data_IF_928893888730
#
_entry.id   IF_928893888730
#
_cell.length_a   1.000
_cell.length_b   1.000
_cell.length_c   1.000
_cell.angle_alpha   90.00
_cell.angle_beta   90.00
_cell.angle_gamma   90.00
#
_symmetry.space_group_name_H-M   'P 1'
#
loop_
_entity.id
_entity.type
_entity.pdbx_description
1 polymer ?
#
# COMPACT_ATOMS: atom_id res chain seq x y z
N UNK A 1 -77.84 32.98 -13.36
CA UNK A 1 -77.68 33.65 -12.86
C UNK A 1 -78.27 33.57 -10.92
N UNK A 2 -77.35 33.67 -10.03
CA UNK A 2 -78.30 33.67 -8.73
C UNK A 2 -77.87 32.86 -7.91
N UNK A 3 -76.48 32.95 -7.02
CA UNK A 3 -76.70 32.84 -5.29
C UNK A 3 -76.56 31.21 -4.55
N UNK A 4 -75.40 31.26 -4.51
CA UNK A 4 -74.62 30.88 -2.83
C UNK A 4 -75.48 30.53 -1.94
N UNK A 5 -75.13 29.18 -1.44
CA UNK A 5 -75.80 29.10 0.57
C UNK A 5 -74.51 27.89 1.20
N UNK A 6 -73.63 27.88 2.19
CA UNK A 6 -72.93 27.23 2.12
C UNK A 6 -73.01 26.07 3.85
N UNK A 7 -72.31 25.04 4.28
CA UNK A 7 -71.82 24.80 5.43
C UNK A 7 -72.65 23.74 6.43
N UNK A 8 -72.34 22.67 6.60
CA UNK A 8 -73.04 22.21 7.81
C UNK A 8 -71.09 21.03 7.92
N UNK A 9 -70.43 21.38 9.35
CA UNK A 9 -69.55 20.48 9.96
C UNK A 9 -70.59 19.16 10.09
N UNK A 10 -69.90 18.44 10.29
CA UNK A 10 -69.96 16.97 10.73
C UNK A 10 -68.68 16.47 11.99
N UNK A 11 -69.59 15.75 12.54
CA UNK A 11 -68.77 15.35 14.19
C UNK A 11 -67.94 13.75 14.02
N UNK A 12 -67.08 13.86 14.77
CA UNK A 12 -66.32 12.26 14.87
C UNK A 12 -67.22 11.63 15.24
N UNK A 13 -66.91 10.13 15.19
CA UNK A 13 -66.77 9.08 16.77
C UNK A 13 -65.43 7.90 16.47
N UNK A 14 -65.33 7.84 17.50
CA UNK A 14 -64.57 7.17 18.18
C UNK A 14 -65.22 5.65 18.76
N UNK A 15 -64.50 4.53 17.70
CA UNK A 15 -65.24 3.26 18.63
C UNK A 15 -63.89 2.22 18.49
N UNK A 16 -63.63 1.40 19.73
CA UNK A 16 -62.66 0.97 20.44
C UNK A 16 -63.34 -0.22 19.85
N UNK A 17 -62.09 -1.27 19.63
CA UNK A 17 -61.48 -2.71 19.97
C UNK A 17 -62.15 -4.33 19.20
N UNK A 18 -61.38 -4.69 18.62
CA UNK A 18 -61.30 -5.99 18.39
C UNK A 18 -59.85 -6.91 18.01
N UNK A 19 -59.58 -7.36 19.36
CA UNK A 19 -59.52 -9.02 19.48
C UNK A 19 -58.37 -9.65 18.72
N UNK A 20 -57.11 -9.62 18.99
CA UNK A 20 -56.60 -11.24 19.48
C UNK A 20 -55.89 -12.09 18.99
N UNK A 21 -55.15 -12.53 19.33
CA UNK A 21 -54.04 -13.36 18.28
C UNK A 21 -53.17 -13.37 17.64
N UNK A 22 -52.23 -13.36 18.08
CA UNK A 22 -50.68 -13.88 17.80
C UNK A 22 -49.52 -13.79 19.01
N UNK A 23 -49.78 -15.03 20.10
CA UNK A 23 -48.51 -14.91 20.55
C UNK A 23 -48.16 -16.72 20.50
N UNK A 24 -47.30 -17.34 20.17
CA UNK A 24 -45.81 -17.84 20.27
C UNK A 24 -45.40 -18.63 19.18
N UNK A 25 -44.14 -18.99 19.18
CA UNK A 25 -43.38 -20.41 19.01
C UNK A 25 -42.82 -20.42 17.75
N UNK A 26 -41.67 -19.72 17.21
CA UNK A 26 -40.41 -20.45 16.43
C UNK A 26 -39.11 -19.82 17.65
N UNK A 27 -38.28 -20.89 17.57
CA UNK A 27 -36.75 -21.19 18.10
C UNK A 27 -35.55 -20.31 17.98
N UNK A 28 -34.57 -19.84 18.51
CA UNK A 28 -33.55 -19.94 18.69
C UNK A 28 -32.53 -20.36 17.24
N UNK A 29 -32.00 -19.55 16.43
CA UNK A 29 -30.91 -19.21 15.76
C UNK A 29 -30.59 -18.21 15.87
N UNK A 30 -30.27 -17.63 16.87
CA UNK A 30 -29.15 -16.05 16.39
C UNK A 30 -27.91 -15.91 17.09
N UNK A 31 -27.19 -17.32 17.30
CA UNK A 31 -25.99 -17.42 17.47
C UNK A 31 -24.48 -17.78 16.83
N UNK A 32 -25.09 -18.03 15.22
CA UNK A 32 -24.24 -18.53 14.32
C UNK A 32 -23.59 -17.66 13.10
N UNK A 33 -24.73 -16.29 12.94
CA UNK A 33 -24.17 -15.20 12.44
C UNK A 33 -23.35 -14.54 12.40
N UNK A 34 -23.50 -14.05 13.95
CA UNK A 34 -22.43 -13.00 14.42
C UNK A 34 -21.06 -13.38 14.26
N UNK A 35 -20.55 -14.32 14.08
CA UNK A 35 -18.77 -14.66 14.31
C UNK A 35 -18.20 -14.76 13.26
N UNK A 36 -18.69 -14.39 11.35
CA UNK A 36 -17.91 -13.96 10.62
C UNK A 36 -17.64 -12.45 10.28
N UNK A 37 -17.87 -11.47 11.40
CA UNK A 37 -17.42 -10.35 10.53
C UNK A 37 -16.23 -9.69 10.98
N UNK A 38 -15.40 -10.58 12.12
CA UNK A 38 -14.93 -9.85 12.09
C UNK A 38 -13.72 -10.21 11.22
N UNK A 39 -13.48 -11.25 10.42
CA UNK A 39 -12.46 -11.35 9.22
C UNK A 39 -12.31 -10.89 8.42
N UNK A 40 -13.46 -10.04 7.93
CA UNK A 40 -13.41 -8.90 6.48
C UNK A 40 -12.54 -7.58 6.51
N UNK A 41 -12.12 -6.92 8.21
CA UNK A 41 -11.18 -6.16 8.17
C UNK A 41 -10.16 -5.50 7.70
N UNK A 42 -9.43 -6.81 8.31
CA UNK A 42 -8.23 -6.73 8.04
C UNK A 42 -7.40 -7.13 6.48
N UNK A 43 -8.46 -7.54 5.24
CA UNK A 43 -8.42 -7.73 4.23
C UNK A 43 -9.02 -6.59 3.55
N UNK A 44 -9.62 -5.81 3.63
CA UNK A 44 -9.83 -4.53 3.17
C UNK A 44 -8.20 -3.91 3.48
N UNK A 45 -7.96 -3.18 4.67
CA UNK A 45 -6.78 -2.40 4.90
C UNK A 45 -5.26 -2.95 4.15
N UNK A 46 -5.18 -4.50 4.18
CA UNK A 46 -4.34 -4.54 2.75
C UNK A 46 -4.69 -4.46 1.33
N UNK A 47 -5.12 -4.56 0.81
CA UNK A 47 -5.56 -4.38 -0.65
C UNK A 47 -6.15 -2.77 -0.89
N UNK A 48 -6.33 -2.09 0.18
CA UNK A 48 -6.04 -0.28 -0.10
C UNK A 48 -4.76 -0.01 0.19
N UNK A 49 -3.60 -1.27 0.98
CA UNK A 49 -2.67 -0.70 1.37
C UNK A 49 -1.65 -0.79 -0.08
N UNK A 50 -2.18 -2.16 -0.35
CA UNK A 50 -1.23 -2.72 -1.73
C UNK A 50 -1.71 -1.94 -3.30
N UNK A 51 -3.18 -1.35 -2.75
CA UNK A 51 -3.54 -0.47 -4.08
C UNK A 51 -2.67 1.25 -3.94
N UNK A 52 -2.27 1.57 -2.96
CA UNK A 52 -1.40 3.16 -2.76
C UNK A 52 0.17 2.32 -3.18
N UNK A 53 0.13 1.46 -2.82
CA UNK A 53 1.87 1.10 -3.48
C UNK A 53 1.53 0.98 -5.05
N UNK A 54 1.11 0.71 -5.58
CA UNK A 54 0.76 0.25 -7.26
C UNK A 54 0.65 1.90 -7.35
N UNK A 55 -0.55 2.41 -7.05
CA UNK A 55 -0.50 3.43 -7.47
C UNK A 55 1.13 4.84 -7.36
N UNK A 56 1.84 4.45 -5.84
CA UNK A 56 3.07 5.19 -5.77
C UNK A 56 3.89 4.50 -6.84
N UNK A 57 3.86 3.44 -7.44
CA UNK A 57 4.89 2.91 -8.65
C UNK A 57 5.99 1.56 -7.61
N UNK A 58 5.70 1.40 -6.41
CA UNK A 58 6.31 0.44 -5.61
C UNK A 58 5.91 -0.43 -5.46
N UNK A 59 6.39 -2.12 -5.25
CA UNK A 59 5.99 -3.27 -4.71
C UNK A 59 7.00 -3.46 -3.40
N UNK A 60 6.14 -4.22 -2.92
CA UNK A 60 6.01 -5.03 -1.60
C UNK A 60 6.20 -6.12 -0.97
N UNK A 61 7.42 -6.91 -0.98
CA UNK A 61 7.36 -8.49 -0.85
C UNK A 61 7.53 -9.50 0.13
N UNK A 62 7.56 -10.09 0.76
CA UNK A 62 8.09 -10.64 1.62
C UNK A 62 9.54 -11.88 1.06
N UNK A 63 10.52 -11.13 1.40
CA UNK A 63 11.76 -11.89 1.00
C UNK A 63 12.27 -13.09 2.17
N UNK A 64 13.62 -13.65 2.04
CA UNK A 64 14.26 -14.68 2.72
C UNK A 64 14.57 -14.12 3.89
N UNK A 65 14.85 -12.76 3.92
CA UNK A 65 15.93 -11.96 5.03
C UNK A 65 14.79 -10.68 5.90
N UNK A 66 13.59 -11.03 5.22
CA UNK A 66 12.48 -9.86 5.53
C UNK A 66 11.72 -9.31 4.67
N UNK A 67 11.35 -8.20 4.61
CA UNK A 67 10.59 -7.46 3.51
C UNK A 67 11.28 -6.29 2.55
N UNK A 68 10.90 -6.75 1.53
CA UNK A 68 11.54 -5.62 0.43
C UNK A 68 10.44 -5.09 0.00
N UNK A 69 10.56 -3.74 -0.04
CA UNK A 69 10.36 -2.43 -0.92
C UNK A 69 11.21 -2.14 -2.36
N UNK A 70 10.38 -2.54 -3.42
CA UNK A 70 11.17 -2.35 -4.92
C UNK A 70 10.90 -1.18 -5.44
N UNK A 71 11.84 -0.04 -5.59
CA UNK A 71 11.44 0.56 -6.97
C UNK A 71 11.94 0.53 -7.76
N UNK A 72 11.24 0.91 -9.34
CA UNK A 72 11.70 0.60 -10.37
C UNK A 72 12.58 2.10 -10.56
N UNK A 73 13.84 1.88 -11.73
CA UNK A 73 14.75 2.84 -11.87
C UNK A 73 13.50 4.36 -12.30
N UNK A 74 12.84 3.60 -13.79
CA UNK A 74 11.87 5.09 -13.91
C UNK A 74 11.43 6.01 -13.39
N UNK A 75 10.92 5.62 -12.11
CA UNK A 75 10.12 5.95 -10.74
C UNK A 75 10.62 7.15 -10.38
N UNK A 76 12.01 6.68 -9.92
CA UNK A 76 12.99 7.84 -8.94
C UNK A 76 13.81 8.56 -9.78
N UNK A 77 14.47 8.07 -11.17
CA UNK A 77 15.74 8.61 -11.82
C UNK A 77 15.00 8.72 -13.24
N UNK A 78 15.83 9.70 -14.08
CA UNK A 78 16.17 9.74 -15.73
C UNK A 78 17.29 8.89 -15.92
N UNK A 79 17.22 8.33 -16.98
CA UNK A 79 18.24 7.26 -17.69
C UNK A 79 19.65 7.64 -17.27
N UNK A 80 20.40 6.51 -16.74
CA UNK A 80 21.90 6.73 -16.07
C UNK A 80 22.24 8.15 -15.41
N UNK A 81 20.96 8.73 -14.82
CA UNK A 81 20.91 10.04 -13.15
C UNK A 81 20.78 9.18 -11.96
N UNK A 82 21.34 9.49 -11.09
CA UNK A 82 21.54 9.12 -9.76
C UNK A 82 20.51 10.44 -8.73
N UNK A 83 20.01 11.08 -9.21
CA UNK A 83 19.21 12.71 -8.49
C UNK A 83 18.13 11.94 -9.14
N UNK A 84 17.33 12.38 -7.32
CA UNK A 84 15.57 12.03 -7.92
C UNK A 84 14.78 12.48 -9.12
N UNK A 85 14.30 12.22 -9.56
CA UNK A 85 13.72 13.63 -10.50
C UNK A 85 12.28 14.41 -9.33
N UNK A 86 11.39 14.91 -9.63
CA UNK A 86 10.68 15.89 -8.77
C UNK A 86 9.58 14.95 -8.91
N UNK A 87 9.32 14.38 -9.62
CA UNK A 87 8.21 13.12 -9.62
C UNK A 87 7.99 12.24 -8.90
N UNK A 88 9.35 11.48 -8.38
CA UNK A 88 9.54 10.70 -7.78
C UNK A 88 8.80 11.13 -6.21
N UNK A 89 8.85 11.72 -6.00
CA UNK A 89 8.12 11.99 -4.27
C UNK A 89 6.98 11.66 -4.11
N UNK A 90 5.91 11.34 -4.98
CA UNK A 90 5.11 10.40 -4.21
C UNK A 90 5.44 8.62 -4.14
N UNK A 91 6.56 8.00 -4.69
CA UNK A 91 6.84 6.87 -4.37
C UNK A 91 7.89 7.05 -3.48
N UNK A 92 8.37 7.96 -3.12
CA UNK A 92 9.57 8.04 -1.45
C UNK A 92 8.56 8.52 -0.50
N UNK A 93 7.69 9.19 -0.87
CA UNK A 93 6.70 9.39 0.05
C UNK A 93 5.93 8.18 1.20
N UNK A 94 5.46 7.47 0.38
CA UNK A 94 4.99 6.26 0.25
C UNK A 94 5.82 5.50 0.95
N UNK A 95 6.76 4.79 0.51
CA UNK A 95 8.08 4.01 1.14
C UNK A 95 7.93 4.58 2.91
N UNK A 96 8.01 5.52 2.91
CA UNK A 96 8.48 6.44 4.39
C UNK A 96 7.26 5.76 4.73
N UNK A 97 5.68 6.09 4.59
CA UNK A 97 4.79 5.33 5.48
C UNK A 97 4.99 4.16 5.41
N UNK A 98 5.56 3.26 4.77
CA UNK A 98 5.46 1.61 5.04
C UNK A 98 6.82 1.61 5.97
N UNK A 99 8.17 2.07 5.73
CA UNK A 99 9.34 2.02 6.70
C UNK A 99 8.80 2.53 8.04
N UNK A 100 7.93 3.36 8.18
CA UNK A 100 7.61 4.11 9.48
C UNK A 100 6.82 3.36 10.44
N UNK A 101 6.21 2.31 9.91
CA UNK A 101 5.71 0.57 10.70
C UNK A 101 6.35 -0.28 11.41
N UNK A 102 7.61 -0.28 11.32
CA UNK A 102 8.90 -0.59 11.51
C UNK A 102 10.08 -0.10 12.28
N UNK A 103 11.00 -0.28 13.32
CA UNK A 103 11.88 0.68 14.11
C UNK A 103 13.26 -0.77 13.33
N UNK A 104 12.96 -1.49 12.34
CA UNK A 104 14.20 -2.66 12.04
C UNK A 104 14.88 -2.26 11.70
N UNK A 105 16.12 -2.72 11.19
CA UNK A 105 17.71 -2.00 10.17
C UNK A 105 17.17 -2.35 9.11
N UNK A 106 17.54 -1.61 8.30
CA UNK A 106 17.33 -1.93 6.41
C UNK A 106 18.50 -1.73 5.67
N UNK A 107 18.32 -2.47 4.46
CA UNK A 107 20.00 -2.08 3.55
C UNK A 107 19.09 -1.26 2.45
N UNK A 108 19.49 0.27 1.88
CA UNK A 108 19.38 0.34 0.24
C UNK A 108 20.11 -0.08 -0.57
N UNK A 109 19.61 -0.75 -1.61
CA UNK A 109 20.07 -1.84 -2.57
C UNK A 109 20.30 -1.11 -3.76
N UNK A 110 21.11 -0.54 -4.64
CA UNK A 110 20.79 -0.28 -5.98
C UNK A 110 21.28 -1.49 -7.09
N UNK A 111 20.76 -1.38 -8.08
CA UNK A 111 20.87 -2.38 -8.95
C UNK A 111 20.70 -1.58 -10.54
N UNK A 112 21.61 -2.37 -11.35
CA UNK A 112 21.77 -2.37 -12.56
C UNK A 112 21.09 -3.06 -13.49
N UNK A 113 20.99 -2.92 -15.12
CA UNK A 113 21.24 -3.67 -16.23
C UNK A 113 22.99 -3.76 -16.50
N UNK A 114 22.82 -5.27 -17.23
CA UNK A 114 24.59 -5.38 -17.81
C UNK A 114 24.74 -4.20 -18.92
N UNK A 115 24.38 -3.22 -19.12
CA UNK A 115 24.66 -2.47 -20.06
C UNK A 115 25.84 -1.32 -19.79
N UNK A 116 27.11 -1.56 -20.03
CA UNK A 116 28.45 -0.65 -19.96
C UNK A 116 29.12 -1.58 -19.03
N UNK A 117 30.97 -0.69 -18.42
CA UNK A 117 31.03 -1.89 -17.59
C UNK A 117 30.71 -2.00 -16.16
N UNK A 118 30.99 -3.20 -15.35
CA UNK A 118 31.00 -3.33 -13.66
C UNK A 118 31.54 -1.98 -13.20
N UNK A 119 32.35 -1.30 -13.44
CA UNK A 119 33.18 -0.42 -12.30
C UNK A 119 32.21 0.62 -12.69
N UNK A 120 31.76 1.04 -13.76
CA UNK A 120 30.37 2.29 -14.23
C UNK A 120 29.60 1.94 -13.34
N UNK A 121 28.86 0.74 -13.52
CA UNK A 121 27.53 -0.08 -12.95
C UNK A 121 27.19 -0.03 -11.23
N UNK A 122 28.77 -0.53 -10.80
CA UNK A 122 29.01 -0.83 -9.78
C UNK A 122 28.84 1.00 -8.80
N UNK A 123 29.28 2.29 -9.10
CA UNK A 123 29.31 3.07 -9.16
C UNK A 123 27.99 3.89 -9.16
N UNK A 124 27.18 3.64 -10.48
CA UNK A 124 25.94 4.51 -10.45
C UNK A 124 24.70 3.45 -9.68
N UNK A 125 25.08 2.60 -9.07
CA UNK A 125 24.24 1.92 -8.37
C UNK A 125 24.54 2.01 -6.91
N UNK A 126 25.69 2.16 -6.24
CA UNK A 126 26.03 3.03 -5.21
C UNK A 126 25.55 4.27 -4.88
N UNK A 127 25.54 5.19 -5.89
CA UNK A 127 25.35 6.64 -6.11
C UNK A 127 23.36 6.69 -5.94
N UNK A 128 22.96 5.62 -6.32
CA UNK A 128 21.71 5.79 -6.09
C UNK A 128 20.91 4.92 -5.23
N UNK A 129 21.44 4.11 -4.40
CA UNK A 129 21.27 3.94 -3.34
C UNK A 129 21.63 4.87 -2.00
N UNK A 130 22.72 5.44 -2.24
CA UNK A 130 23.01 6.50 -1.35
C UNK A 130 21.90 8.02 -1.63
N UNK A 131 21.41 8.04 -2.26
CA UNK A 131 20.74 9.09 -2.76
C UNK A 131 19.09 8.54 -2.36
N UNK A 132 18.48 7.88 -2.38
CA UNK A 132 17.78 7.47 -1.43
C UNK A 132 17.87 7.25 -0.01
N UNK A 133 18.78 6.65 0.42
CA UNK A 133 19.10 6.70 1.85
C UNK A 133 19.13 7.81 2.12
N UNK A 134 19.90 9.14 1.79
CA UNK A 134 19.83 10.30 2.37
C UNK A 134 18.85 11.14 2.22
N UNK A 135 17.41 11.36 1.68
CA UNK A 135 16.11 11.18 1.26
C UNK A 135 15.39 10.24 2.12
N UNK A 136 15.93 9.24 2.41
CA UNK A 136 14.70 8.43 3.90
C UNK A 136 14.74 9.55 5.10
N UNK A 137 16.72 9.53 5.43
CA UNK A 137 16.94 10.15 6.86
C UNK A 137 16.21 11.32 6.36
N UNK A 138 16.47 12.47 5.37
CA UNK A 138 15.90 13.75 5.75
C UNK A 138 14.25 14.15 5.80
N UNK A 139 13.67 12.77 5.88
CA UNK A 139 11.76 12.36 6.06
C UNK A 139 11.74 11.54 7.23
N UNK A 140 13.24 11.58 8.22
CA UNK A 140 13.30 11.17 9.59
C UNK A 140 12.98 9.81 9.62
N UNK A 141 13.57 9.02 8.41
CA UNK A 141 14.13 7.81 8.83
C UNK A 141 15.78 7.93 9.61
N UNK A 142 15.38 7.26 10.94
CA UNK A 142 16.53 7.42 11.79
C UNK A 142 17.73 6.67 10.81
N UNK A 143 18.99 7.10 10.60
CA UNK A 143 20.32 7.24 9.80
C UNK A 143 20.77 5.67 10.50
N UNK A 144 20.69 5.71 11.93
CA UNK A 144 20.98 3.93 12.64
C UNK A 144 20.54 2.95 11.85
N UNK A 145 19.27 3.26 11.57
CA UNK A 145 18.70 2.17 10.72
C UNK A 145 18.85 1.58 9.36
N UNK A 146 19.65 2.41 8.83
CA UNK A 146 19.70 2.51 6.80
C UNK A 146 21.34 2.37 6.71
N UNK A 147 21.59 1.29 5.94
CA UNK A 147 23.06 0.61 5.18
C UNK A 147 22.73 0.93 3.98
N UNK A 148 23.65 1.29 3.22
CA UNK A 148 23.37 1.02 1.68
C UNK A 148 24.80 0.04 1.14
N UNK A 149 24.25 -0.48 -0.18
CA UNK A 149 24.98 -1.41 -1.08
C UNK A 149 24.65 -1.10 -2.55
N UNK A 150 25.62 -1.24 -3.29
CA UNK A 150 25.29 -1.36 -4.65
C UNK A 150 25.51 -2.66 -5.27
N UNK A 151 24.95 -3.36 -6.20
CA UNK A 151 25.20 -4.41 -6.49
C UNK A 151 25.49 -4.18 -8.37
N UNK A 152 25.71 -3.59 -8.80
CA UNK A 152 25.30 -3.24 -10.46
C UNK A 152 24.18 -4.09 -10.80
N UNK A 153 24.73 -4.95 -11.63
CA UNK A 153 24.25 -6.07 -12.24
C UNK A 153 24.36 -7.16 -11.80
N UNK A 154 25.00 -7.75 -11.02
CA UNK A 154 25.47 -9.06 -10.55
C UNK A 154 24.49 -9.84 -9.73
N UNK A 155 23.55 -8.97 -9.35
CA UNK A 155 21.77 -9.76 -9.04
C UNK A 155 20.61 -9.76 -9.88
N UNK A 156 20.52 -10.21 -10.91
CA UNK A 156 19.70 -9.53 -11.96
C UNK A 156 17.89 -10.31 -11.19
N UNK A 157 16.98 -9.61 -11.53
CA UNK A 157 15.37 -10.69 -11.30
C UNK A 157 14.99 -11.10 -12.78
N UNK A 158 15.40 -10.35 -13.33
CA UNK A 158 14.84 -11.15 -14.98
C UNK A 158 16.12 -11.19 -15.79
N UNK A 159 15.85 -11.79 -17.05
CA UNK A 159 16.71 -11.82 -18.07
C UNK A 159 17.19 -10.38 -18.86
N UNK A 160 18.63 -10.19 -18.83
CA UNK A 160 19.15 -9.17 -19.69
C UNK A 160 19.24 -8.65 -21.21
N UNK A 161 18.52 -9.99 -22.04
CA UNK A 161 18.48 -9.72 -23.11
C UNK A 161 17.41 -8.85 -23.80
N UNK A 162 16.32 -9.09 -23.13
CA UNK A 162 14.94 -8.39 -23.41
C UNK A 162 15.01 -6.85 -22.69
N UNK A 163 14.55 -5.87 -23.91
CA UNK A 163 14.28 -4.44 -22.89
C UNK A 163 13.65 -4.08 -22.36
N UNK A 164 12.24 -5.20 -20.98
CA UNK A 164 11.63 -4.98 -20.58
C UNK A 164 12.22 -6.07 -19.23
N UNK A 165 13.17 -7.06 -19.37
CA UNK A 165 14.23 -7.41 -18.45
C UNK A 165 15.10 -6.50 -18.22
N UNK A 166 15.74 -5.53 -18.68
CA UNK A 166 16.71 -4.93 -18.30
C UNK A 166 15.57 -4.31 -17.20
N UNK A 167 14.76 -3.50 -18.02
CA UNK A 167 13.80 -2.19 -17.22
C UNK A 167 13.90 -2.37 -15.59
N UNK A 168 13.63 -4.04 -15.53
CA UNK A 168 12.69 -4.42 -14.09
C UNK A 168 14.21 -5.11 -13.58
N UNK A 169 15.41 -5.28 -14.11
CA UNK A 169 17.22 -5.04 -13.38
C UNK A 169 17.46 -3.65 -12.68
N UNK A 170 16.95 -2.74 -13.45
CA UNK A 170 17.24 -1.62 -12.87
C UNK A 170 16.64 -1.06 -11.89
N UNK A 171 16.60 -0.87 -10.80
CA UNK A 171 15.86 -0.76 -9.73
C UNK A 171 16.74 -0.41 -7.92
N UNK A 172 16.00 0.04 -7.35
CA UNK A 172 16.59 0.21 -6.18
C UNK A 172 15.48 -0.72 -5.26
N UNK A 173 15.98 -1.42 -4.31
CA UNK A 173 15.44 -2.18 -3.47
C UNK A 173 15.70 -2.12 -2.16
N UNK A 174 14.77 -1.74 -0.79
CA UNK A 174 14.58 -1.95 0.72
C UNK A 174 14.53 -2.70 0.90
N UNK A 175 15.62 -3.36 1.65
CA UNK A 175 15.07 -4.58 2.42
C UNK A 175 15.14 -4.39 3.90
N UNK A 176 14.02 -4.54 4.77
CA UNK A 176 14.06 -3.89 6.70
C UNK A 176 14.07 -5.60 6.94
N UNK A 177 15.28 -5.69 7.54
CA UNK A 177 15.84 -7.26 7.66
C UNK A 177 15.42 -7.74 9.08
N UNK A 178 14.87 -9.10 8.84
CA UNK A 178 14.19 -9.69 9.86
C UNK A 178 12.48 -9.31 10.10
N UNK A 179 11.75 -8.69 8.77
CA UNK A 179 10.62 -8.55 9.28
C UNK A 179 9.54 -9.55 8.29
N UNK A 180 8.40 -9.28 9.11
CA UNK A 180 7.19 -9.89 7.91
C UNK A 180 6.41 -9.04 7.50
N UNK A 181 6.31 -9.31 6.51
CA UNK A 181 4.56 -8.23 5.10
C UNK A 181 3.33 -7.76 5.91
N UNK A 182 3.17 -8.81 7.17
CA UNK A 182 2.01 -8.20 7.57
C UNK A 182 2.36 -7.37 8.35
N UNK A 183 3.60 -7.19 9.18
CA UNK A 183 3.83 -6.40 9.92
C UNK A 183 4.17 -4.68 9.27
N UNK A 184 4.14 -4.37 8.47
CA UNK A 184 4.61 -3.46 7.40
C UNK A 184 3.43 -3.49 6.28
N UNK A 185 2.84 -4.01 5.89
CA UNK A 185 1.48 -4.00 4.85
C UNK A 185 -0.02 -3.84 6.11
N UNK A 186 0.04 -3.91 7.34
CA UNK A 186 -1.11 -3.56 8.07
C UNK A 186 -1.28 -5.36 8.55
N UNK A 187 -2.20 -5.35 9.83
CA UNK A 187 -3.17 -6.40 10.29
C UNK A 187 -4.41 -6.23 9.83
#
# INVERSE_FOLDING_TARGET
MIRLSPQKRLSVPNFRKDITIMRKLLPLVTCALSLSLLAACSGLDRQNEEALNRKAGIEVTQVKDGVQVRLPEKVLFNFNESSLRPDSEPAIARVVVVLNRTKKPMIVEGHTDNVGTREYNQQLSEARAKTVANELERRGIGASRVSLKGYAFDRPVSDNDTPEGRSRNRRTEIVVTGESLEAVMGK
#
